data_IF_849652392773
#
_entry.id   IF_849652392773
#
_cell.length_a   1.000
_cell.length_b   1.000
_cell.length_c   1.000
_cell.angle_alpha   90.00
_cell.angle_beta   90.00
_cell.angle_gamma   90.00
#
_symmetry.space_group_name_H-M   'P 1'
#
loop_
_entity.id
_entity.type
_entity.pdbx_description
1 polymer ?
#
# COMPACT_ATOMS: atom_id res chain seq x y z
N UNK A 1 -9.45 12.50 -22.85
CA UNK A 1 -9.98 11.34 -22.07
C UNK A 1 -10.21 11.70 -21.11
N UNK A 2 -11.21 11.76 -20.48
CA UNK A 2 -11.81 11.76 -18.91
C UNK A 2 -11.59 10.90 -18.15
N UNK A 3 -10.59 11.18 -17.34
CA UNK A 3 -10.58 9.71 -16.36
C UNK A 3 -12.19 9.46 -15.75
N UNK A 4 -12.92 8.66 -15.46
CA UNK A 4 -13.54 8.29 -15.00
C UNK A 4 -13.24 8.50 -14.11
N UNK A 5 -13.82 9.06 -12.68
CA UNK A 5 -13.97 8.83 -11.53
C UNK A 5 -14.26 8.46 -10.76
N UNK A 6 -13.20 6.97 -10.31
CA UNK A 6 -13.27 5.26 -9.79
C UNK A 6 -14.39 5.93 -8.55
N UNK A 7 -15.87 5.76 -8.64
CA UNK A 7 -16.85 6.04 -7.43
C UNK A 7 -15.74 5.04 -5.83
N UNK A 8 -15.72 5.14 -5.02
CA UNK A 8 -14.75 4.45 -4.40
C UNK A 8 -15.74 4.22 -3.57
N UNK A 9 -16.60 2.77 -3.32
CA UNK A 9 -17.41 2.40 -1.93
C UNK A 9 -17.31 2.81 -0.92
N UNK A 10 -17.80 2.52 -0.03
CA UNK A 10 -17.81 3.14 1.11
C UNK A 10 -16.54 2.94 2.16
N UNK A 11 -16.67 1.37 2.16
CA UNK A 11 -15.24 0.55 2.52
C UNK A 11 -13.64 0.68 2.16
N UNK A 12 -13.82 1.41 0.88
CA UNK A 12 -12.87 2.22 0.62
C UNK A 12 -12.60 3.72 1.01
N UNK A 13 -13.34 4.36 1.17
CA UNK A 13 -13.03 5.90 1.70
C UNK A 13 -12.90 5.60 3.38
N UNK A 14 -13.92 4.49 3.72
CA UNK A 14 -12.98 4.57 5.30
C UNK A 14 -11.52 3.78 4.98
N UNK A 15 -11.01 3.19 4.51
CA UNK A 15 -9.38 3.49 4.77
C UNK A 15 -8.86 4.27 3.82
N UNK A 16 -9.34 5.13 3.18
CA UNK A 16 -8.54 6.39 2.83
C UNK A 16 -8.09 7.32 4.76
N UNK A 17 -9.22 7.50 5.46
CA UNK A 17 -9.47 7.96 6.48
C UNK A 17 -8.76 7.06 7.65
N UNK A 18 -8.04 5.54 6.97
CA UNK A 18 -7.83 5.02 8.43
C UNK A 18 -6.42 5.45 9.25
N UNK A 19 -5.94 5.32 10.10
CA UNK A 19 -4.73 5.94 10.88
C UNK A 19 -4.57 4.74 12.10
N UNK A 20 -3.91 3.63 11.49
CA UNK A 20 -3.82 2.45 12.73
C UNK A 20 -3.08 3.17 13.46
N UNK A 21 -3.62 3.05 14.34
CA UNK A 21 -3.11 3.46 16.04
C UNK A 21 -1.95 2.51 16.66
N UNK A 22 -1.52 1.21 16.23
CA UNK A 22 -0.61 0.26 16.43
C UNK A 22 0.42 -0.39 15.59
N UNK A 23 1.32 -0.10 15.53
CA UNK A 23 2.56 -0.53 14.75
C UNK A 23 2.57 -2.23 14.82
N UNK A 24 2.22 -2.67 14.07
CA UNK A 24 2.33 -4.44 14.06
C UNK A 24 3.39 -4.52 12.43
N UNK A 25 4.60 -3.99 12.96
CA UNK A 25 5.91 -4.04 12.56
C UNK A 25 6.14 -5.75 11.99
N UNK A 26 5.77 -5.89 10.49
CA UNK A 26 6.03 -7.30 10.05
C UNK A 26 7.43 -7.57 9.46
N UNK A 27 8.79 -7.68 9.91
CA UNK A 27 10.07 -7.57 8.81
C UNK A 27 9.77 -8.31 7.58
N UNK A 28 10.99 -7.77 6.88
CA UNK A 28 11.40 -8.65 5.43
C UNK A 28 11.04 -10.02 5.42
N UNK A 29 11.11 -10.94 6.43
CA UNK A 29 10.49 -12.41 6.02
C UNK A 29 9.26 -12.81 5.91
N UNK A 30 8.02 -11.89 5.91
CA UNK A 30 7.04 -11.73 5.50
C UNK A 30 6.35 -10.84 4.44
N UNK A 31 7.34 -10.34 3.94
CA UNK A 31 6.60 -10.04 2.41
C UNK A 31 6.41 -11.21 1.42
N UNK A 32 6.08 -12.27 1.04
CA UNK A 32 5.51 -12.96 0.58
C UNK A 32 4.10 -13.15 1.18
N UNK A 33 3.95 -12.71 2.50
CA UNK A 33 2.24 -12.10 2.86
C UNK A 33 1.28 -11.79 2.16
N UNK A 34 2.40 -10.34 1.56
CA UNK A 34 1.56 -9.38 0.86
C UNK A 34 1.05 -10.08 -0.60
N UNK A 35 1.07 -11.04 -1.02
CA UNK A 35 0.92 -12.01 -2.31
C UNK A 35 -0.74 -12.11 -2.20
N UNK A 36 -1.04 -12.09 -0.77
CA UNK A 36 -2.51 -12.42 -0.36
C UNK A 36 -3.06 -11.31 -0.16
N UNK A 37 -2.74 -10.29 0.11
CA UNK A 37 -3.42 -9.00 1.02
C UNK A 37 -4.04 -7.73 -0.25
N UNK A 38 -4.59 -8.63 -1.81
CA UNK A 38 -4.52 -7.52 -1.82
C UNK A 38 -6.44 -6.82 -1.97
N UNK A 39 -6.33 -5.38 -2.52
CA UNK A 39 -7.50 -4.58 -2.08
C UNK A 39 -7.04 -4.03 -0.31
N UNK A 40 -5.85 -4.47 0.31
CA UNK A 40 -5.79 -3.96 1.36
C UNK A 40 -4.88 -2.87 1.67
N UNK A 41 -5.37 -2.10 2.64
CA UNK A 41 -3.91 -0.56 2.68
C UNK A 41 -3.23 -1.25 3.97
N UNK A 42 -2.07 -0.86 3.52
CA UNK A 42 -0.66 -1.51 4.20
C UNK A 42 0.42 -0.27 4.80
N UNK A 43 0.87 0.02 5.62
CA UNK A 43 2.05 0.97 5.93
C UNK A 43 3.47 0.32 5.42
N UNK A 44 4.16 1.23 4.72
CA UNK A 44 5.10 0.13 3.77
C UNK A 44 6.48 1.45 3.89
N UNK A 45 7.51 0.65 4.94
CA UNK A 45 9.02 1.37 4.63
C UNK A 45 9.93 0.82 3.64
N UNK A 46 10.40 1.76 3.05
CA UNK A 46 11.43 1.37 2.00
C UNK A 46 12.41 1.56 2.40
N UNK A 47 13.44 0.75 1.63
CA UNK A 47 15.55 1.06 2.35
C UNK A 47 15.74 2.10 1.93
N UNK A 48 15.03 3.11 1.78
CA UNK A 48 15.70 4.90 1.28
C UNK A 48 15.13 5.07 2.08
N UNK A 49 14.38 4.76 3.71
CA UNK A 49 13.89 5.02 4.30
C UNK A 49 12.58 6.12 4.52
N UNK A 50 11.91 6.00 3.13
CA UNK A 50 10.53 6.43 2.65
C UNK A 50 9.66 5.79 3.12
N UNK A 51 8.72 6.39 4.31
CA UNK A 51 7.63 5.76 4.51
C UNK A 51 6.40 5.99 4.27
N UNK A 52 5.03 5.36 4.24
CA UNK A 52 3.54 5.95 3.48
C UNK A 52 2.73 4.82 3.10
N UNK A 53 1.50 5.23 3.62
CA UNK A 53 0.53 4.22 3.37
C UNK A 53 0.28 3.56 2.06
N UNK A 54 0.28 2.85 1.97
CA UNK A 54 -0.13 1.76 0.34
C UNK A 54 -1.08 1.57 0.09
N UNK A 55 -1.82 1.36 -0.79
CA UNK A 55 -3.31 0.38 -1.10
C UNK A 55 -2.83 -0.50 -2.25
N UNK A 56 -2.69 -1.70 -1.45
CA UNK A 56 -2.12 -3.05 -2.74
C UNK A 56 -3.53 -3.13 -3.23
N UNK A 57 -2.99 -3.04 -5.38
CA UNK A 57 -4.28 -3.60 -6.23
C UNK A 57 -4.06 -4.86 -6.40
N UNK A 58 -2.70 -5.02 -6.44
CA UNK A 58 -1.64 -6.45 -6.94
C UNK A 58 -0.74 -6.43 -6.40
N UNK A 59 -0.15 -8.13 -6.31
CA UNK A 59 1.15 -8.47 -6.45
C UNK A 59 1.26 -9.30 -6.56
N UNK A 60 2.29 -9.34 -7.40
CA UNK A 60 2.68 -10.38 -8.25
C UNK A 60 4.48 -10.83 -7.49
N UNK A 61 5.12 -11.19 -8.31
CA UNK A 61 6.70 -12.35 -7.96
C UNK A 61 7.69 -11.44 -7.01
N UNK A 62 7.79 -9.98 -7.98
CA UNK A 62 8.74 -9.13 -7.77
C UNK A 62 8.36 -7.95 -7.60
N UNK A 63 6.87 -7.14 -7.71
CA UNK A 63 6.74 -6.21 -7.85
C UNK A 63 5.07 -6.07 -6.81
N UNK A 64 5.45 -4.59 -6.04
CA UNK A 64 3.35 -4.47 -5.86
C UNK A 64 3.22 -3.38 -6.51
N UNK A 65 2.05 -3.53 -7.17
CA UNK A 65 1.35 -2.54 -7.50
C UNK A 65 0.36 -1.73 -6.90
N UNK A 66 -0.68 -0.55 -7.26
CA UNK A 66 -1.19 0.13 -5.80
C UNK A 66 -1.32 1.61 -5.95
N UNK A 67 -1.76 2.27 -5.13
CA UNK A 67 -1.69 3.39 -4.66
C UNK A 67 -0.84 3.81 -3.36
N UNK A 68 -0.08 5.13 -3.22
CA UNK A 68 0.74 5.29 -2.46
C UNK A 68 0.02 6.68 -2.17
N UNK A 69 -0.39 6.91 -0.86
CA UNK A 69 -0.85 8.24 -0.31
C UNK A 69 -0.01 9.48 -0.29
N UNK A 70 -0.34 10.54 -0.86
CA UNK A 70 1.06 11.43 -0.52
C UNK A 70 0.12 12.50 -0.60
N UNK A 71 -0.48 12.88 0.74
CA UNK A 71 -0.92 14.26 1.34
C UNK A 71 -2.18 13.87 1.33
N UNK A 72 -3.02 14.51 1.05
CA UNK A 72 -4.94 13.85 0.61
C UNK A 72 -4.86 13.44 -1.02
N UNK A 73 -4.13 12.55 -1.18
CA UNK A 73 -4.01 11.85 -2.33
C UNK A 73 -3.42 10.93 -2.81
N UNK A 74 -4.18 9.93 -3.33
CA UNK A 74 -3.29 8.52 -4.01
C UNK A 74 -3.07 8.60 -5.10
N UNK A 75 -1.75 8.19 -5.32
CA UNK A 75 -0.89 8.35 -6.05
C UNK A 75 -0.18 6.61 -6.33
N UNK A 76 -0.69 6.73 -8.17
CA UNK A 76 -0.54 4.91 -8.52
C UNK A 76 1.34 4.91 -8.58
N UNK A 77 1.57 4.19 -7.87
CA UNK A 77 3.13 3.73 -7.94
C UNK A 77 3.51 1.94 -7.60
N UNK A 78 4.04 1.57 -8.90
CA UNK A 78 4.60 0.04 -8.31
C UNK A 78 6.28 0.33 -7.98
N UNK A 79 6.16 -0.42 -6.37
CA UNK A 79 7.58 -1.17 -5.62
C UNK A 79 7.78 -2.30 -5.87
N UNK A 80 9.24 -2.35 -6.49
CA UNK A 80 9.89 -3.61 -6.09
C UNK A 80 9.72 -4.41 -4.72
N UNK A 81 9.34 -5.21 -4.56
CA UNK A 81 9.23 -6.37 -3.09
C UNK A 81 10.51 -6.12 -2.58
N UNK A 82 11.83 -6.15 -3.29
CA UNK A 82 13.32 -6.35 -3.22
C UNK A 82 13.76 -4.77 -2.35
N UNK A 83 12.65 -3.65 -2.46
CA UNK A 83 12.93 -2.66 -2.01
C UNK A 83 12.27 -1.74 -0.26
N UNK A 84 11.04 -3.10 -0.20
CA UNK A 84 10.73 -2.96 0.97
C UNK A 84 11.52 -3.89 2.30
N UNK A 85 11.48 -2.79 3.12
CA UNK A 85 12.17 -2.77 4.21
C UNK A 85 11.40 -3.37 5.35
N UNK A 86 10.51 -2.98 5.50
CA UNK A 86 9.39 -3.48 6.70
C UNK A 86 7.69 -3.01 5.76
N UNK A 87 6.72 -3.40 6.63
CA UNK A 87 5.37 -3.26 6.39
C UNK A 87 4.71 -3.35 7.80
N UNK A 88 3.14 -2.91 7.94
CA UNK A 88 2.31 -2.95 8.38
C UNK A 88 0.59 -3.07 7.87
#
# INVERSE_FOLDING_TARGET
MSYQSCLFNDAQKSVLKYTPRHHHILAEKYISLLKNQTDTIVYLTLKNNLSYWYFIKSCNDNQLTGFVKLNEKWVYKTILLSNILEFC
#
